data_IF_658541645165
#
_entry.id   IF_658541645165
#
_cell.length_a   1.000
_cell.length_b   1.000
_cell.length_c   1.000
_cell.angle_alpha   90.00
_cell.angle_beta   90.00
_cell.angle_gamma   90.00
#
_symmetry.space_group_name_H-M   'P 1'
#
loop_
_entity.id
_entity.type
_entity.pdbx_description
1 polymer ?
#
# COMPACT_ATOMS: atom_id res chain seq x y z
N UNK A 1 -1.24 -20.25 -7.56
CA UNK A 1 -2.45 -20.42 -5.72
C UNK A 1 -3.41 -19.41 -5.72
N UNK A 2 -4.49 -19.94 -4.62
CA UNK A 2 -5.37 -18.65 -4.45
C UNK A 2 -4.80 -18.05 -3.41
N UNK A 3 -4.22 -16.71 -3.32
CA UNK A 3 -4.50 -15.66 -2.32
C UNK A 3 -5.34 -14.90 -1.90
N UNK A 4 -5.09 -14.58 -0.45
CA UNK A 4 -6.38 -13.58 0.33
C UNK A 4 -5.84 -12.56 0.35
N UNK A 5 -6.35 -10.93 0.22
CA UNK A 5 -5.97 -10.01 0.78
C UNK A 5 -6.45 -9.52 2.21
N UNK A 6 -6.08 -9.35 2.98
CA UNK A 6 -7.23 -8.61 4.34
C UNK A 6 -6.60 -6.84 4.22
N UNK A 7 -7.60 -5.96 4.63
CA UNK A 7 -7.57 -5.23 4.95
C UNK A 7 -7.15 -4.49 6.38
N UNK A 8 -6.48 -4.30 6.97
CA UNK A 8 -6.39 -3.96 8.29
C UNK A 8 -6.60 -2.24 8.81
N UNK A 9 -7.04 -2.11 9.34
CA UNK A 9 -7.40 -0.67 9.54
C UNK A 9 -6.29 -0.48 10.93
N UNK A 10 -5.57 1.00 10.47
CA UNK A 10 -4.59 1.12 11.35
C UNK A 10 -4.83 2.50 11.67
N UNK A 11 -4.35 3.37 12.80
CA UNK A 11 -4.22 4.67 13.26
C UNK A 11 -5.63 5.01 12.95
N UNK A 12 -5.79 6.54 12.84
CA UNK A 12 -6.99 6.61 12.37
C UNK A 12 -7.53 6.70 11.09
N UNK A 13 -6.80 6.59 9.87
CA UNK A 13 -7.33 6.21 8.68
C UNK A 13 -6.35 5.80 7.83
N UNK A 14 -5.25 5.49 8.29
CA UNK A 14 -4.14 3.91 7.23
C UNK A 14 -4.72 2.77 7.14
N UNK A 15 -4.31 2.48 6.03
CA UNK A 15 -4.22 0.54 5.64
C UNK A 15 -3.18 0.46 5.63
N UNK A 16 -3.29 -1.18 6.73
CA UNK A 16 -2.07 -1.95 6.24
C UNK A 16 -2.81 -3.26 5.53
N UNK A 17 -1.62 -3.89 4.59
CA UNK A 17 -2.85 -5.13 4.01
C UNK A 17 -1.58 -6.69 4.06
N UNK A 18 -2.62 -7.64 4.25
CA UNK A 18 -2.45 -8.54 4.97
C UNK A 18 -2.64 -9.55 3.51
N UNK A 19 -1.73 -9.99 3.49
CA UNK A 19 -1.43 -10.73 1.40
C UNK A 19 -1.24 -12.49 2.27
N UNK A 20 -2.49 -13.35 2.38
CA UNK A 20 -1.60 -14.70 2.97
C UNK A 20 -2.34 -15.83 1.88
N UNK A 21 -1.94 -17.12 2.14
CA UNK A 21 -3.08 -18.36 1.54
C UNK A 21 -2.76 -19.37 2.49
N UNK A 22 -4.19 -20.07 2.46
CA UNK A 22 -4.82 -20.77 3.85
C UNK A 22 -3.78 -22.27 3.20
N UNK A 23 -3.08 -22.44 2.28
CA UNK A 23 -2.75 -23.51 2.22
C UNK A 23 -0.89 -23.62 2.61
N UNK A 24 0.11 -23.01 3.04
CA UNK A 24 1.38 -22.83 3.43
C UNK A 24 1.82 -21.97 4.91
N UNK A 25 0.13 -21.61 5.31
CA UNK A 25 0.20 -20.32 6.45
C UNK A 25 1.34 -19.69 6.13
N UNK A 26 2.01 -18.63 4.80
CA UNK A 26 2.44 -17.77 4.53
C UNK A 26 1.99 -16.53 4.55
N UNK A 27 2.71 -15.46 5.44
CA UNK A 27 2.01 -14.08 4.95
C UNK A 27 3.20 -13.07 4.88
N UNK A 28 2.19 -11.93 4.17
CA UNK A 28 3.33 -10.72 3.91
C UNK A 28 1.99 -9.77 4.70
N UNK A 29 2.85 -8.78 4.98
CA UNK A 29 2.35 -7.42 5.43
C UNK A 29 3.34 -5.73 4.90
N UNK A 30 2.23 -5.21 4.48
CA UNK A 30 2.82 -4.23 3.57
C UNK A 30 2.06 -2.79 4.67
N UNK A 31 3.18 -1.73 4.59
CA UNK A 31 3.11 -0.92 5.15
C UNK A 31 2.28 -0.97 6.89
N UNK A 32 3.68 -1.43 7.70
CA UNK A 32 2.59 -1.94 9.27
C UNK A 32 2.76 -0.49 9.78
N UNK A 33 1.75 -0.04 10.16
CA UNK A 33 1.68 1.27 11.06
C UNK A 33 2.00 1.03 12.53
N UNK A 34 0.78 0.31 12.97
CA UNK A 34 1.31 -0.35 14.18
C UNK A 34 1.49 -2.03 14.25
N UNK A 35 1.66 -2.74 15.19
CA UNK A 35 2.03 -4.01 15.15
C UNK A 35 0.77 -4.94 15.54
N UNK A 36 -0.46 -4.07 16.98
CA UNK A 36 -1.01 -5.02 17.67
C UNK A 36 -1.81 -5.60 17.09
N UNK A 37 -2.77 -4.75 15.98
CA UNK A 37 -3.74 -5.72 15.32
C UNK A 37 -3.37 -6.51 14.49
N UNK A 38 -2.17 -6.29 13.74
CA UNK A 38 -1.62 -7.14 13.05
C UNK A 38 -1.27 -9.05 13.77
N UNK A 39 -0.58 -8.88 14.93
CA UNK A 39 -0.53 -9.60 15.32
C UNK A 39 -1.77 -10.48 15.81
N UNK A 40 -2.96 -9.69 16.17
CA UNK A 40 -4.22 -10.56 16.44
C UNK A 40 -4.36 -10.86 15.10
N UNK A 41 -4.59 -10.73 14.03
CA UNK A 41 -4.62 -11.30 12.72
C UNK A 41 -3.71 -12.29 12.43
N UNK A 42 -2.77 -12.22 12.44
CA UNK A 42 -1.67 -13.28 12.56
C UNK A 42 -2.06 -14.63 13.45
N UNK A 43 -2.39 -13.96 14.66
CA UNK A 43 -2.55 -15.32 15.13
C UNK A 43 -3.93 -16.07 15.37
N UNK A 44 -5.19 -14.89 15.09
CA UNK A 44 -6.16 -15.97 14.71
C UNK A 44 -6.49 -16.89 13.52
N UNK A 45 -5.64 -16.48 12.63
CA UNK A 45 -5.51 -16.84 11.65
C UNK A 45 -4.45 -18.11 11.25
N UNK A 46 -3.72 -18.48 12.50
CA UNK A 46 -2.52 -19.20 12.27
C UNK A 46 -1.33 -19.11 11.33
N UNK A 47 -1.17 -18.08 10.63
CA UNK A 47 -0.04 -17.20 9.91
C UNK A 47 1.44 -17.23 10.41
N UNK A 48 1.92 -17.40 9.98
CA UNK A 48 3.09 -17.44 9.76
C UNK A 48 4.00 -15.74 9.19
N UNK A 49 4.49 -14.80 9.43
CA UNK A 49 5.24 -13.39 8.83
C UNK A 49 6.19 -14.18 8.19
N UNK A 50 6.35 -13.82 7.02
CA UNK A 50 7.88 -13.97 6.11
C UNK A 50 7.86 -13.13 5.36
N UNK A 51 7.52 -12.01 5.43
CA UNK A 51 7.78 -10.67 4.49
C UNK A 51 6.62 -9.37 4.89
N UNK A 52 7.40 -8.53 4.99
CA UNK A 52 7.45 -6.97 5.53
C UNK A 52 7.85 -6.30 4.25
N UNK A 53 6.88 -5.68 3.61
CA UNK A 53 7.16 -4.44 2.94
C UNK A 53 6.76 -3.35 3.17
N UNK A 54 7.53 -2.32 2.45
CA UNK A 54 7.56 -0.64 2.91
C UNK A 54 7.49 0.46 1.46
N UNK A 55 6.19 0.75 1.30
CA UNK A 55 6.18 1.62 -0.16
C UNK A 55 6.90 2.94 0.13
N UNK A 56 7.37 3.55 1.20
CA UNK A 56 7.79 4.38 1.65
C UNK A 56 8.08 4.68 3.06
N UNK A 57 8.91 5.43 3.88
CA UNK A 57 9.61 6.00 4.56
C UNK A 57 8.92 6.44 5.79
N UNK A 58 7.78 7.32 5.53
CA UNK A 58 6.81 7.91 6.75
C UNK A 58 6.63 6.62 8.11
N UNK A 59 6.67 7.46 9.20
CA UNK A 59 6.00 6.73 10.28
C UNK A 59 5.27 5.92 10.19
N UNK A 60 4.19 6.44 9.79
CA UNK A 60 2.97 5.91 9.28
C UNK A 60 2.63 4.41 8.80
N UNK A 61 3.72 4.76 7.82
CA UNK A 61 3.58 2.94 7.45
C UNK A 61 5.17 2.50 7.34
N UNK A 62 5.55 2.67 8.91
CA UNK A 62 7.05 1.96 9.56
C UNK A 62 6.72 1.23 10.90
N UNK A 63 6.10 2.32 11.82
CA UNK A 63 6.16 2.03 13.61
C UNK A 63 6.03 0.78 13.28
N UNK A 64 5.49 -0.10 12.99
CA UNK A 64 4.90 -1.50 13.48
C UNK A 64 6.19 -2.25 13.09
N UNK A 65 7.42 -2.11 12.32
CA UNK A 65 8.28 -3.01 11.62
C UNK A 65 8.93 -3.46 12.60
N UNK A 66 9.39 -2.09 14.06
CA UNK A 66 10.12 -2.75 14.74
C UNK A 66 9.71 -4.49 15.33
N UNK A 67 8.57 -4.05 16.17
CA UNK A 67 8.19 -5.38 17.04
C UNK A 67 7.85 -6.42 15.99
N UNK A 68 7.38 -6.28 14.75
CA UNK A 68 7.14 -7.42 14.37
C UNK A 68 8.67 -8.02 13.85
N UNK A 69 9.30 -7.47 13.69
CA UNK A 69 10.87 -8.11 13.19
C UNK A 69 11.44 -8.54 15.01
N UNK A 70 11.03 -8.59 15.74
CA UNK A 70 11.58 -8.86 17.18
C UNK A 70 10.41 -9.96 17.40
N UNK A 71 9.75 -9.95 16.87
CA UNK A 71 8.41 -11.14 17.23
C UNK A 71 8.46 -13.15 16.04
N UNK A 72 9.00 -11.79 15.03
CA UNK A 72 8.92 -12.78 13.49
C UNK A 72 10.96 -12.64 12.97
N UNK A 73 11.73 -13.20 14.01
CA UNK A 73 13.19 -12.95 13.63
C UNK A 73 13.23 -13.35 12.08
N UNK A 74 12.61 -14.20 11.60
CA UNK A 74 13.12 -14.86 10.55
C UNK A 74 12.53 -14.11 8.82
N UNK A 75 11.77 -13.24 9.69
CA UNK A 75 11.14 -12.43 8.91
C UNK A 75 11.74 -11.07 7.77
N UNK A 76 11.95 -10.93 6.19
CA UNK A 76 12.89 -10.41 5.12
C UNK A 76 11.48 -9.26 5.28
N UNK A 77 12.41 -7.87 5.37
CA UNK A 77 12.14 -6.94 5.19
C UNK A 77 12.58 -6.20 3.91
N UNK A 78 11.62 -5.78 3.36
CA UNK A 78 12.15 -4.89 1.95
C UNK A 78 11.69 -3.85 1.85
N UNK A 79 12.61 -2.35 1.67
CA UNK A 79 12.19 -0.96 1.35
C UNK A 79 12.64 -0.32 0.57
N UNK A 80 12.48 0.77 0.02
CA UNK A 80 13.27 1.35 -0.87
C UNK A 80 14.29 2.35 -0.02
N UNK A 81 14.06 2.53 0.96
CA UNK A 81 14.98 3.03 2.05
C UNK A 81 15.71 2.20 3.21
N UNK A 82 16.63 2.99 4.03
CA UNK A 82 16.96 2.09 5.09
C UNK A 82 16.39 2.79 6.13
N UNK A 83 15.73 1.53 7.22
CA UNK A 83 15.33 2.13 8.34
C UNK A 83 15.56 1.51 9.34
N UNK A 84 15.55 2.74 10.32
CA UNK A 84 16.52 2.79 11.61
C UNK A 84 16.73 1.69 12.39
N UNK A 85 17.60 1.02 12.30
CA UNK A 85 17.74 -0.01 13.51
C UNK A 85 17.50 -1.49 12.83
N UNK A 86 17.23 -1.45 11.37
CA UNK A 86 16.49 -3.15 11.03
C UNK A 86 17.05 -3.51 9.89
N UNK A 87 17.33 -4.57 10.08
CA UNK A 87 17.93 -5.12 8.33
C UNK A 87 17.23 -5.36 7.60
N UNK A 88 17.69 -3.94 5.98
CA UNK A 88 16.34 -4.13 5.12
C UNK A 88 17.21 -4.63 3.50
N UNK A 89 16.17 -5.62 3.43
CA UNK A 89 16.39 -5.62 1.61
C UNK A 89 16.14 -4.68 0.98
N UNK A 90 17.08 -3.04 0.54
CA UNK A 90 17.23 -2.73 -0.84
C UNK A 90 16.38 -2.87 -1.95
N UNK A 91 15.22 -1.89 -2.26
CA UNK A 91 14.52 -2.59 -3.49
C UNK A 91 14.22 -1.60 -4.30
N UNK A 92 14.08 -1.50 -5.51
CA UNK A 92 14.33 -0.11 -6.31
C UNK A 92 13.56 -0.82 -7.92
N UNK A 93 13.33 0.81 -8.60
CA UNK A 93 12.56 0.59 -9.84
C UNK A 93 12.86 -0.88 -10.44
N UNK A 94 12.04 -1.63 -11.14
CA UNK A 94 12.12 -2.70 -12.03
C UNK A 94 12.74 -4.28 -11.16
N UNK A 95 12.94 -4.13 -9.62
CA UNK A 95 13.28 -5.11 -9.56
C UNK A 95 11.90 -6.26 -9.27
N UNK A 96 11.93 -7.35 -9.26
CA UNK A 96 10.72 -8.48 -9.22
C UNK A 96 11.48 -8.88 -7.97
N UNK A 97 10.72 -8.86 -7.02
CA UNK A 97 10.71 -9.93 -5.82
C UNK A 97 9.59 -11.17 -5.45
N UNK A 98 9.72 -12.31 -5.82
CA UNK A 98 9.57 -13.45 -6.17
C UNK A 98 9.14 -13.73 -4.62
N UNK A 99 7.98 -13.91 -3.97
CA UNK A 99 8.05 -14.67 -2.20
C UNK A 99 7.45 -15.90 -2.38
N UNK A 100 6.85 -16.78 -1.67
CA UNK A 100 6.11 -18.20 -1.26
C UNK A 100 4.58 -17.56 -2.08
N UNK A 101 4.22 -16.43 -1.71
CA UNK A 101 3.02 -15.98 -2.37
C UNK A 101 2.73 -16.00 -3.88
N UNK A 102 3.79 -14.91 -4.17
CA UNK A 102 3.73 -14.14 -5.56
C UNK A 102 4.53 -13.29 -6.09
N UNK A 103 4.84 -12.74 -6.64
CA UNK A 103 6.05 -12.17 -7.49
C UNK A 103 5.22 -10.48 -7.62
N UNK A 104 6.37 -9.85 -7.00
CA UNK A 104 5.85 -8.23 -6.62
C UNK A 104 7.00 -7.77 -8.41
N UNK A 105 6.82 -6.98 -8.93
CA UNK A 105 7.36 -6.11 -9.86
C UNK A 105 7.23 -4.50 -9.29
N UNK A 106 8.51 -3.75 -8.98
CA UNK A 106 9.00 -2.90 -7.90
C UNK A 106 8.32 -1.39 -9.11
N UNK A 107 7.83 -0.87 -8.89
CA UNK A 107 7.46 0.52 -10.01
C UNK A 107 7.76 1.84 -8.99
N UNK A 108 8.93 2.49 -8.79
CA UNK A 108 9.57 3.72 -8.29
C UNK A 108 8.38 5.18 -9.02
N UNK A 109 7.83 5.72 -7.98
CA UNK A 109 6.55 6.33 -8.19
C UNK A 109 7.10 7.55 -7.31
N UNK A 110 7.67 8.47 -7.10
CA UNK A 110 8.47 9.78 -6.37
C UNK A 110 7.32 10.73 -6.46
N UNK A 111 7.14 11.72 -5.88
CA UNK A 111 6.36 12.82 -5.46
C UNK A 111 5.68 13.05 -4.15
N UNK A 112 4.88 12.21 -3.58
CA UNK A 112 5.15 12.00 -1.90
C UNK A 112 6.14 12.39 -1.29
N UNK A 113 6.90 11.15 -1.66
CA UNK A 113 8.44 10.96 -0.93
C UNK A 113 9.09 10.61 -2.17
N UNK A 114 10.78 11.20 -2.51
CA UNK A 114 11.42 10.99 -3.20
C UNK A 114 12.08 9.18 -3.45
N UNK A 115 11.59 8.62 -2.30
CA UNK A 115 11.74 6.96 -1.99
C UNK A 115 10.61 6.43 -2.86
N UNK A 116 9.33 6.99 -2.49
CA UNK A 116 8.10 6.35 -2.89
C UNK A 116 8.64 5.07 -3.87
N UNK A 117 7.64 3.92 -3.44
CA UNK A 117 7.41 2.56 -4.66
C UNK A 117 6.12 2.14 -4.61
N UNK A 118 5.37 1.35 -5.47
CA UNK A 118 4.61 0.72 -5.74
C UNK A 118 4.86 -0.72 -6.09
N UNK A 119 3.89 -1.82 -5.34
CA UNK A 119 4.00 -3.14 -5.54
C UNK A 119 3.21 -3.51 -6.77
N UNK A 120 3.52 -3.94 -7.40
CA UNK A 120 2.50 -4.59 -8.40
C UNK A 120 2.71 -5.97 -8.94
N UNK A 121 1.72 -6.84 -8.42
CA UNK A 121 1.38 -8.18 -8.55
C UNK A 121 0.53 -8.62 -9.62
N UNK A 122 1.18 -8.53 -11.26
CA UNK A 122 0.30 -8.76 -12.18
C UNK A 122 -0.49 -9.89 -12.34
N UNK A 123 -0.16 -10.85 -11.65
CA UNK A 123 -0.84 -12.27 -11.73
C UNK A 123 -2.15 -12.18 -11.07
N UNK A 124 -2.26 -11.77 -9.73
CA UNK A 124 -3.34 -11.38 -8.77
C UNK A 124 -4.02 -10.45 -9.41
N UNK A 125 -3.54 -9.40 -9.99
CA UNK A 125 -4.14 -7.87 -10.17
C UNK A 125 -4.16 -7.35 -8.86
N UNK A 126 -3.05 -7.14 -8.23
CA UNK A 126 -2.72 -5.94 -7.25
C UNK A 126 -2.10 -5.28 -7.32
N UNK A 127 -2.05 -3.95 -6.87
CA UNK A 127 -1.90 -2.93 -6.98
C UNK A 127 -1.52 -2.30 -5.53
N UNK A 128 -0.35 -1.87 -4.78
CA UNK A 128 -0.36 -1.48 -3.95
C UNK A 128 0.57 0.14 -3.78
N UNK A 129 -0.28 1.05 -3.58
CA UNK A 129 0.40 2.51 -4.17
C UNK A 129 0.52 3.33 -3.17
N UNK A 130 0.46 3.10 -1.95
CA UNK A 130 0.68 3.49 -0.62
C UNK A 130 0.28 5.11 -1.08
N UNK A 131 0.87 5.97 -0.67
CA UNK A 131 0.36 7.81 -0.49
C UNK A 131 0.51 8.11 -2.11
N UNK A 132 0.80 7.62 -3.20
CA UNK A 132 0.75 7.98 -4.16
C UNK A 132 -0.53 8.32 -5.23
N UNK A 133 -1.69 6.70 -4.75
CA UNK A 133 -2.83 7.27 -5.73
C UNK A 133 -4.12 7.37 -4.46
N UNK A 134 -4.60 7.77 -4.18
CA UNK A 134 -5.80 7.47 -3.19
C UNK A 134 -7.21 7.64 -4.15
N UNK A 135 -8.61 6.91 -3.85
CA UNK A 135 -9.72 6.89 -4.34
C UNK A 135 -10.01 8.60 -4.39
N UNK A 136 -10.29 9.42 -6.07
CA UNK A 136 -10.64 10.29 -5.95
C UNK A 136 -9.31 11.44 -5.58
N UNK A 137 -7.95 10.86 -5.50
CA UNK A 137 -7.13 11.53 -5.04
C UNK A 137 -5.75 11.35 -5.59
N UNK A 138 -4.82 12.16 -4.82
CA UNK A 138 -3.20 11.66 -5.12
C UNK A 138 -2.99 12.25 -3.65
N UNK A 139 -1.88 11.55 -3.40
CA UNK A 139 -0.56 12.42 -2.17
C UNK A 139 -0.08 13.35 -2.44
N UNK A 140 0.01 13.96 -1.26
CA UNK A 140 0.57 15.46 -1.04
C UNK A 140 2.02 15.48 -1.77
N UNK A 141 2.77 15.99 -2.24
CA UNK A 141 4.13 16.51 -2.51
C UNK A 141 4.81 16.81 -1.54
N UNK A 142 5.34 15.73 -0.83
CA UNK A 142 6.12 17.07 0.70
C UNK A 142 7.69 16.83 0.16
N UNK A 143 8.46 15.96 -0.64
CA UNK A 143 9.89 16.03 -1.02
C UNK A 143 9.91 16.16 -2.34
N UNK A 144 9.09 15.58 -3.20
CA UNK A 144 9.34 15.50 -4.79
C UNK A 144 8.50 16.93 -5.36
N UNK A 145 8.31 16.67 -6.32
CA UNK A 145 7.81 17.92 -7.70
C UNK A 145 6.46 17.54 -8.18
N UNK A 146 5.34 18.70 -8.25
CA UNK A 146 4.74 17.78 -8.89
C UNK A 146 4.25 16.99 -9.92
N UNK A 147 5.69 17.27 -11.28
CA UNK A 147 5.81 16.83 -12.44
C UNK A 147 6.09 15.09 -12.19
N UNK A 148 7.32 15.20 -11.11
CA UNK A 148 7.40 13.58 -10.42
C UNK A 148 5.77 13.09 -10.10
N UNK A 149 4.97 13.75 -9.49
CA UNK A 149 3.61 12.95 -8.85
C UNK A 149 2.79 13.02 -9.99
N UNK A 150 3.42 13.71 -11.05
CA UNK A 150 2.13 13.35 -12.27
C UNK A 150 2.81 12.04 -13.05
N UNK A 151 4.03 12.52 -13.13
CA UNK A 151 4.79 11.12 -13.81
C UNK A 151 4.72 9.45 -13.17
N UNK A 152 4.61 9.76 -11.97
CA UNK A 152 4.14 8.89 -10.97
C UNK A 152 2.82 8.37 -11.58
N UNK A 153 1.71 8.85 -11.40
CA UNK A 153 0.47 8.69 -11.95
C UNK A 153 0.07 8.14 -13.46
N UNK A 154 0.85 8.96 -13.88
CA UNK A 154 0.89 8.43 -15.57
C UNK A 154 1.20 6.96 -15.57
N UNK A 155 2.49 6.63 -14.94
CA UNK A 155 3.02 4.86 -15.04
C UNK A 155 1.72 4.50 -14.35
N UNK A 156 0.99 4.52 -13.52
CA UNK A 156 -0.03 4.06 -13.04
C UNK A 156 -1.68 3.36 -13.54
N UNK A 157 -1.76 4.80 -14.60
CA UNK A 157 -2.39 4.91 -15.12
C UNK A 157 -2.93 4.13 -16.85
N UNK A 158 -1.04 3.69 -17.44
CA UNK A 158 -0.90 2.49 -18.18
C UNK A 158 -0.77 1.25 -17.82
N UNK A 159 -1.33 0.67 -16.49
CA UNK A 159 -1.35 -0.44 -16.14
C UNK A 159 -2.88 -1.07 -16.60
N UNK A 160 -3.07 -2.35 -15.98
CA UNK A 160 -4.19 -2.93 -16.75
C UNK A 160 -5.16 -2.17 -15.64
N UNK A 161 -6.41 -1.92 -16.42
CA UNK A 161 -7.75 -1.53 -15.47
C UNK A 161 -8.22 -2.48 -14.82
N UNK A 162 -7.55 -3.76 -15.18
CA UNK A 162 -8.26 -5.04 -13.78
C UNK A 162 -7.85 -4.84 -12.70
N UNK A 163 -6.54 -3.57 -12.63
CA UNK A 163 -5.86 -3.87 -11.18
C UNK A 163 -6.96 -3.04 -10.00
N UNK A 164 -7.15 -4.28 -8.69
CA UNK A 164 -7.02 -3.64 -7.59
C UNK A 164 -6.34 -2.68 -6.85
N UNK A 165 -6.70 -2.05 -6.61
CA UNK A 165 -5.84 -0.55 -6.13
C UNK A 165 -5.80 -0.65 -4.64
N UNK A 166 -4.79 -0.82 -3.74
CA UNK A 166 -5.00 -0.64 -2.16
C UNK A 166 -3.89 0.72 -1.84
N UNK A 167 -4.84 1.44 -1.48
CA UNK A 167 -4.03 2.86 -1.08
C UNK A 167 -3.49 3.09 0.50
N UNK A 168 -2.61 3.65 0.72
CA UNK A 168 -2.71 3.91 2.10
C UNK A 168 -3.08 4.36 3.16
N UNK A 169 -4.20 5.14 2.89
CA UNK A 169 -4.96 5.98 3.98
C UNK A 169 -6.75 6.33 3.02
N UNK A 170 -7.28 6.32 4.11
CA UNK A 170 -9.10 6.52 3.46
C UNK A 170 -9.33 8.11 3.33
N UNK A 171 -8.61 8.13 2.38
CA UNK A 171 -9.58 9.39 2.27
C UNK A 171 -10.56 9.94 1.14
N UNK A 172 -11.07 9.35 0.85
CA UNK A 172 -12.28 9.19 0.12
C UNK A 172 -13.37 10.82 0.28
N UNK A 173 -13.54 10.16 1.47
CA UNK A 173 -15.12 11.24 1.64
C UNK A 173 -14.57 12.81 1.65
N UNK A 174 -13.12 13.04 2.05
CA UNK A 174 -12.57 14.24 2.32
C UNK A 174 -11.90 14.91 0.47
N UNK A 175 -11.55 13.81 -0.22
CA UNK A 175 -11.46 14.00 -1.31
C UNK A 175 -12.71 14.40 -2.55
N UNK A 176 -13.81 13.50 -2.16
CA UNK A 176 -15.09 14.09 -2.69
C UNK A 176 -15.43 15.32 -2.49
N UNK A 177 -15.26 16.11 -0.98
CA UNK A 177 -15.45 17.46 -0.72
C UNK A 177 -14.89 18.25 -0.93
N UNK A 178 -13.70 17.84 -1.50
CA UNK A 178 -12.70 18.71 -2.38
C UNK A 178 -12.73 19.07 -3.98
N UNK A 179 -13.50 18.10 -4.74
CA UNK A 179 -13.93 17.76 -5.82
C UNK A 179 -15.04 18.55 -5.99
N UNK A 180 -15.99 18.74 -5.39
CA UNK A 180 -17.23 19.47 -4.94
C UNK A 180 -17.14 20.79 -4.81
N UNK A 181 -16.01 21.10 -4.22
CA UNK A 181 -15.40 22.81 -4.30
C UNK A 181 -14.79 23.00 -5.15
N UNK A 182 -14.23 22.09 -6.26
CA UNK A 182 -13.63 22.72 -7.65
C UNK A 182 -14.49 22.61 -8.74
N UNK A 183 -15.29 21.70 -8.22
CA UNK A 183 -16.19 21.44 -9.58
C UNK A 183 -17.39 21.15 -9.75
N UNK A 184 -17.75 22.52 -9.25
CA UNK A 184 -19.55 22.78 -8.70
C UNK A 184 -20.30 22.41 -10.37
N UNK A 185 -21.33 21.46 -9.49
CA UNK A 185 -22.47 21.51 -10.27
C UNK A 185 -21.71 19.89 -11.51
N UNK A 186 -20.75 19.17 -11.16
CA UNK A 186 -20.31 17.79 -11.97
C UNK A 186 -21.09 16.28 -12.15
N UNK A 187 -21.80 16.39 -13.02
CA UNK A 187 -22.72 15.19 -13.00
C UNK A 187 -22.30 13.84 -12.69
N UNK A 188 -21.02 13.88 -13.57
CA UNK A 188 -20.09 12.70 -13.42
C UNK A 188 -19.55 12.23 -11.57
N UNK A 189 -19.30 13.66 -11.22
CA UNK A 189 -18.90 13.64 -9.61
C UNK A 189 -19.94 13.11 -9.10
N UNK A 190 -21.35 13.86 -9.10
CA UNK A 190 -22.26 13.24 -8.35
C UNK A 190 -22.71 12.17 -8.51
N UNK A 191 -22.88 11.59 -9.39
CA UNK A 191 -22.94 9.65 -9.81
C UNK A 191 -22.00 9.19 -8.80
N UNK A 192 -20.35 9.27 -9.11
CA UNK A 192 -19.29 8.89 -8.20
C UNK A 192 -19.43 8.71 -7.22
N UNK A 193 -20.45 9.67 -6.71
CA UNK A 193 -20.17 9.87 -5.04
C UNK A 193 -21.73 8.89 -4.78
N UNK A 194 -22.53 9.15 -5.33
CA UNK A 194 -23.63 8.10 -5.12
C UNK A 194 -23.17 6.59 -4.62
N UNK A 195 -22.15 5.88 -5.26
CA UNK A 195 -21.96 4.37 -5.81
C UNK A 195 -20.73 4.25 -4.67
N UNK A 196 -19.66 5.75 -4.11
CA UNK A 196 -18.77 5.16 -3.65
C UNK A 196 -19.69 5.36 -1.75
N UNK A 197 -20.40 6.33 -1.64
CA UNK A 197 -21.31 6.08 -0.29
C UNK A 197 -21.88 4.99 -0.07
N UNK A 198 -22.70 4.43 -1.28
CA UNK A 198 -22.96 2.76 -1.37
C UNK A 198 -22.04 1.67 -0.85
N UNK A 199 -20.83 2.38 -0.61
CA UNK A 199 -19.94 1.13 -0.69
C UNK A 199 -19.05 1.35 0.46
N UNK A 200 -19.49 2.15 1.01
CA UNK A 200 -18.11 2.70 2.37
C UNK A 200 -19.45 2.29 3.42
#
# INVERSE_FOLDING_TARGET
MSISVEIINQLSDNYSYLIFSNKNNSSIIIDPAESDKIFDVLKKQKLNLDYIFITHHHSDHTSGVNDLVKAYPEVKVFAPSKLNSISVNLISESNKITTHLNEFEIIHAPGHTLDHIVLCDHENNLLFVGDVLFRLGCGRVFEGTLEQMHNSLIKLLNLSDKMLVYCGHEYTLNNIKFLEHIFKKNTILESAKKNIISDL
#
